data_IF_320943136073
#
_entry.id   IF_320943136073
#
_cell.length_a   1.000
_cell.length_b   1.000
_cell.length_c   1.000
_cell.angle_alpha   90.00
_cell.angle_beta   90.00
_cell.angle_gamma   90.00
#
_symmetry.space_group_name_H-M   'P 1'
#
loop_
_entity.id
_entity.type
_entity.pdbx_description
1 polymer ?
#
# COMPACT_ATOMS: atom_id res chain seq x y z
N UNK A 1 -11.86 -15.08 -11.54
CA UNK A 1 -10.29 -15.41 -11.32
C UNK A 1 -10.24 -16.83 -12.36
N UNK A 2 -9.95 -16.38 -13.42
CA UNK A 2 -9.03 -17.22 -14.56
C UNK A 2 -8.00 -17.55 -13.51
N UNK A 3 -7.23 -18.42 -14.39
CA UNK A 3 -5.99 -19.05 -13.59
C UNK A 3 -4.56 -18.55 -14.10
N UNK A 4 -4.41 -17.33 -14.88
CA UNK A 4 -3.45 -17.14 -15.59
C UNK A 4 -3.67 -15.42 -16.03
N UNK A 5 -5.29 -15.13 -15.79
CA UNK A 5 -5.53 -13.77 -15.89
C UNK A 5 -5.86 -12.67 -14.44
N UNK A 6 -4.95 -11.52 -14.95
CA UNK A 6 -5.46 -10.65 -14.14
C UNK A 6 -7.14 -9.97 -13.95
N UNK A 7 -7.61 -9.48 -12.58
CA UNK A 7 -9.13 -8.88 -12.55
C UNK A 7 -8.39 -7.50 -11.85
N UNK A 8 -9.12 -6.67 -12.38
CA UNK A 8 -9.11 -4.99 -12.13
C UNK A 8 -10.14 -4.47 -11.34
N UNK A 9 -9.92 -3.70 -10.06
CA UNK A 9 -11.12 -3.93 -8.97
C UNK A 9 -10.91 -2.24 -9.03
N UNK A 10 -12.24 -1.58 -8.46
CA UNK A 10 -11.82 -0.19 -8.08
C UNK A 10 -12.47 -0.05 -6.93
N UNK A 11 -11.65 0.63 -5.92
CA UNK A 11 -12.25 0.59 -4.57
C UNK A 11 -11.89 2.24 -3.46
N UNK A 12 -13.28 2.76 -3.38
CA UNK A 12 -12.57 3.87 -2.35
C UNK A 12 -12.00 3.91 -1.28
N UNK A 13 -10.96 4.64 -1.25
CA UNK A 13 -10.23 4.33 0.10
C UNK A 13 -9.77 5.83 0.64
N UNK A 14 -9.70 5.57 1.86
CA UNK A 14 -8.92 7.51 2.61
C UNK A 14 -7.50 6.67 2.61
N UNK A 15 -6.71 7.54 2.40
CA UNK A 15 -5.30 7.78 2.39
C UNK A 15 -5.31 8.63 3.85
N UNK A 16 -4.19 8.50 5.11
CA UNK A 16 -4.00 9.19 5.84
C UNK A 16 -2.18 9.03 5.83
N UNK A 17 -2.12 10.43 5.60
CA UNK A 17 -0.35 10.98 5.69
C UNK A 17 -0.06 11.61 7.13
N UNK A 18 0.76 10.69 7.65
CA UNK A 18 1.04 11.72 8.96
C UNK A 18 2.60 12.42 8.92
N UNK A 19 2.90 13.30 9.51
CA UNK A 19 4.40 13.79 9.35
C UNK A 19 4.49 14.58 10.83
N UNK A 20 4.33 13.88 11.53
CA UNK A 20 4.17 14.33 12.92
C UNK A 20 5.65 13.73 13.71
N UNK A 21 6.10 14.75 14.72
CA UNK A 21 7.25 14.16 15.49
C UNK A 21 7.21 12.69 16.22
N UNK A 22 5.93 12.25 16.70
CA UNK A 22 5.62 10.71 16.90
C UNK A 22 5.62 10.02 15.92
N UNK A 23 5.25 10.33 15.33
CA UNK A 23 4.91 9.82 13.82
C UNK A 23 5.27 9.56 12.70
N UNK A 24 5.49 9.26 11.63
CA UNK A 24 5.52 9.21 10.14
C UNK A 24 5.23 7.75 9.47
N UNK A 25 3.70 8.27 8.93
CA UNK A 25 3.25 6.90 7.58
C UNK A 25 2.64 7.68 7.42
N UNK A 26 1.77 6.93 6.16
CA UNK A 26 1.22 6.46 5.09
C UNK A 26 0.03 5.33 5.21
N UNK A 27 -1.18 5.71 5.91
CA UNK A 27 -1.80 4.52 5.94
C UNK A 27 -2.75 4.44 4.84
N UNK A 28 -3.40 3.37 4.47
CA UNK A 28 -4.83 2.89 3.52
C UNK A 28 -5.49 2.63 3.77
N UNK A 29 -7.33 2.85 4.23
CA UNK A 29 -8.19 2.44 4.42
C UNK A 29 -9.31 2.03 3.46
N UNK A 30 -9.80 1.28 2.80
CA UNK A 30 -10.59 0.69 2.07
C UNK A 30 -12.15 1.14 3.17
N UNK A 31 -12.96 1.92 1.91
CA UNK A 31 -14.09 2.30 2.54
C UNK A 31 -15.19 0.94 2.37
N UNK A 32 -14.85 0.50 1.50
CA UNK A 32 -15.59 -0.83 0.79
C UNK A 32 -15.62 -2.14 1.80
N UNK A 33 -14.73 -2.24 2.27
CA UNK A 33 -13.70 -3.29 3.35
C UNK A 33 -13.59 -4.17 1.94
N UNK A 34 -13.02 -3.50 1.50
CA UNK A 34 -12.28 -4.79 0.42
C UNK A 34 -11.10 -5.18 1.18
N UNK A 35 -10.41 -6.13 0.47
CA UNK A 35 -9.68 -7.36 1.31
C UNK A 35 -8.57 -7.59 0.38
N UNK A 36 -7.63 -7.19 0.71
CA UNK A 36 -6.26 -7.85 0.15
C UNK A 36 -5.62 -9.08 -0.08
N UNK A 37 -5.13 -9.69 -0.89
CA UNK A 37 -4.16 -10.96 -0.71
C UNK A 37 -3.24 -10.59 -0.91
N UNK A 38 -2.52 -11.91 -0.57
CA UNK A 38 -1.05 -11.80 -1.06
C UNK A 38 -0.88 -11.82 -2.36
N UNK A 39 0.06 -10.93 -3.05
CA UNK A 39 0.15 -10.40 -4.73
C UNK A 39 -0.51 -9.70 -5.28
N UNK A 40 -1.94 -9.36 -4.78
CA UNK A 40 -2.04 -8.49 -4.90
C UNK A 40 -1.73 -6.84 -5.30
N UNK A 41 -2.35 -5.87 -5.91
CA UNK A 41 -1.20 -4.67 -6.26
C UNK A 41 -2.02 -4.12 -5.30
N UNK A 42 -1.86 -2.36 -5.26
CA UNK A 42 -2.68 -1.68 -4.47
C UNK A 42 -2.26 -0.19 -5.14
N UNK A 43 -3.06 0.48 -6.11
CA UNK A 43 -2.93 1.45 -6.53
C UNK A 43 -3.28 3.08 -6.61
N UNK A 44 -3.35 3.62 -5.34
CA UNK A 44 -4.11 5.07 -5.29
C UNK A 44 -3.91 6.04 -6.21
N UNK A 45 -5.65 6.36 -6.98
CA UNK A 45 -5.51 7.40 -7.71
C UNK A 45 -5.00 8.90 -7.57
N UNK A 46 -4.13 9.13 -8.51
CA UNK A 46 -4.19 11.10 -8.08
C UNK A 46 -2.81 11.28 -8.44
N UNK A 47 -2.47 13.03 -7.64
CA UNK A 47 -1.29 13.49 -7.31
C UNK A 47 -0.62 12.58 -6.27
N UNK A 48 1.07 12.83 -5.88
CA UNK A 48 1.16 12.45 -4.08
C UNK A 48 0.60 13.19 -3.48
N UNK A 49 -0.03 12.45 -1.84
CA UNK A 49 -0.33 13.20 -1.16
C UNK A 49 0.74 13.19 -0.05
N UNK A 50 0.65 14.62 0.43
CA UNK A 50 1.78 15.04 1.03
C UNK A 50 1.14 15.96 2.44
N UNK A 51 2.03 15.65 3.73
CA UNK A 51 1.42 16.22 4.76
C UNK A 51 3.13 17.14 5.35
N UNK A 52 2.69 17.99 5.59
CA UNK A 52 3.31 19.25 6.23
C UNK A 52 4.38 18.57 7.69
N UNK A 53 5.18 19.19 8.30
CA UNK A 53 6.15 18.62 9.26
C UNK A 53 4.72 19.53 10.22
N UNK A 54 4.42 18.08 11.31
CA UNK A 54 3.47 18.49 12.37
C UNK A 54 2.18 18.55 12.20
N UNK A 55 1.68 17.76 10.77
CA UNK A 55 0.61 17.77 10.40
C UNK A 55 0.02 16.51 9.92
N UNK A 56 -1.54 15.85 9.97
CA UNK A 56 -1.70 14.66 9.53
C UNK A 56 -2.90 15.16 8.68
N UNK A 57 -3.16 14.67 7.28
CA UNK A 57 -3.35 14.89 5.97
C UNK A 57 -4.50 13.59 5.69
N UNK A 58 -5.83 13.20 5.94
CA UNK A 58 -6.54 12.77 5.70
C UNK A 58 -7.48 12.87 3.93
N UNK A 59 -7.18 12.60 3.08
CA UNK A 59 -7.92 12.51 1.70
C UNK A 59 -8.63 11.17 1.30
N UNK A 60 -9.91 11.21 0.17
CA UNK A 60 -10.51 10.15 0.05
C UNK A 60 -10.57 10.02 -1.12
N UNK A 61 -9.94 8.79 -1.63
CA UNK A 61 -9.04 8.72 -3.44
C UNK A 61 -9.97 7.21 -3.91
N UNK A 62 -9.65 7.25 -4.74
CA UNK A 62 -9.85 5.65 -5.45
C UNK A 62 -8.43 5.06 -5.23
N UNK A 63 -8.64 3.96 -5.26
CA UNK A 63 -7.65 2.89 -5.34
C UNK A 63 -7.90 1.92 -6.46
N UNK A 64 -7.19 1.59 -7.32
CA UNK A 64 -7.04 0.36 -8.17
C UNK A 64 -6.14 -0.70 -7.98
N UNK A 65 -7.16 -2.22 -7.38
CA UNK A 65 -6.87 -3.31 -6.78
C UNK A 65 -6.15 -3.78 -8.37
N UNK A 66 -5.30 -4.24 -8.12
CA UNK A 66 -5.04 -5.40 -9.65
C UNK A 66 -4.95 -6.79 -9.14
N UNK A 67 -5.61 -7.74 -8.94
CA UNK A 67 -5.92 -8.79 -8.26
C UNK A 67 -4.55 -9.65 -8.74
N UNK A 68 -4.35 -10.61 -8.12
CA UNK A 68 -3.13 -11.50 -8.76
C UNK A 68 -3.83 -12.94 -9.15
N UNK A 69 -3.44 -13.39 -10.05
CA UNK A 69 -3.83 -14.66 -10.50
C UNK A 69 -3.97 -15.97 -9.29
N UNK A 70 -4.64 -17.29 -9.95
CA UNK A 70 -4.51 -18.33 -8.79
C UNK A 70 -3.49 -18.46 -8.68
N UNK A 71 -2.47 -18.60 -9.63
CA UNK A 71 -1.15 -19.45 -9.80
C UNK A 71 -0.20 -18.90 -9.08
N UNK A 72 -0.04 -16.95 -9.53
CA UNK A 72 0.74 -16.13 -8.85
C UNK A 72 0.36 -16.38 -7.09
N UNK A 73 -0.91 -16.22 -6.86
CA UNK A 73 -1.09 -15.88 -5.59
C UNK A 73 -0.85 -17.36 -4.64
N UNK A 74 -1.16 -18.69 -5.38
CA UNK A 74 -0.42 -20.26 -4.84
C UNK A 74 1.31 -19.82 -5.11
N UNK A 75 1.87 -19.48 -5.98
CA UNK A 75 3.52 -18.78 -6.22
C UNK A 75 3.71 -17.78 -4.94
N UNK A 76 3.22 -17.00 -4.52
CA UNK A 76 3.45 -15.79 -3.44
C UNK A 76 3.25 -16.46 -1.91
N UNK A 77 2.40 -17.21 -1.93
CA UNK A 77 2.63 -18.15 -0.62
C UNK A 77 3.39 -19.06 -0.35
N UNK A 78 4.01 -19.78 -1.55
CA UNK A 78 4.81 -21.10 -1.43
C UNK A 78 6.12 -20.15 -1.16
N UNK A 79 6.29 -19.38 -1.80
CA UNK A 79 7.51 -18.69 -1.86
C UNK A 79 7.98 -17.44 -0.60
N UNK A 80 6.85 -16.81 -0.08
CA UNK A 80 6.59 -15.84 0.31
C UNK A 80 7.16 -16.47 1.99
N UNK A 81 6.86 -17.60 2.32
CA UNK A 81 8.43 -18.12 3.59
C UNK A 81 9.49 -18.48 3.75
N UNK A 82 9.81 -18.31 2.53
CA UNK A 82 11.36 -18.06 2.07
C UNK A 82 12.23 -16.96 1.84
N UNK A 83 11.20 -15.98 1.52
CA UNK A 83 11.54 -14.67 1.71
C UNK A 83 11.43 -13.90 2.95
N UNK A 84 12.89 -14.05 3.80
CA UNK A 84 12.66 -13.53 5.07
C UNK A 84 11.84 -11.94 5.06
N UNK A 85 10.61 -11.49 5.34
CA UNK A 85 10.07 -10.49 5.05
C UNK A 85 10.51 -9.88 6.63
N UNK A 86 11.94 -9.22 6.80
CA UNK A 86 12.06 -8.37 8.00
C UNK A 86 11.68 -7.15 7.63
N UNK A 87 10.45 -6.51 8.34
CA UNK A 87 9.94 -5.17 8.49
C UNK A 87 11.03 -4.35 8.25
N UNK A 88 11.62 -4.21 6.90
CA UNK A 88 12.17 -2.72 6.89
C UNK A 88 12.08 -1.79 7.55
N UNK A 89 12.17 -1.33 8.63
CA UNK A 89 12.06 0.30 9.13
C UNK A 89 12.89 0.92 8.28
N UNK A 90 12.60 1.73 7.10
CA UNK A 90 13.98 2.13 6.51
C UNK A 90 14.01 3.52 7.89
N UNK A 91 14.29 3.39 8.83
CA UNK A 91 14.95 4.72 9.51
C UNK A 91 15.72 5.42 8.41
N UNK A 92 15.48 6.35 8.11
CA UNK A 92 16.13 8.04 7.42
C UNK A 92 17.01 8.48 8.44
N UNK A 93 17.86 8.29 7.65
CA UNK A 93 19.35 8.97 8.08
C UNK A 93 19.83 10.35 7.32
N UNK A 94 19.19 11.16 8.01
CA UNK A 94 19.53 12.25 7.82
C UNK A 94 20.82 12.43 6.77
N UNK A 95 20.99 13.16 5.24
CA UNK A 95 22.29 14.05 4.73
C UNK A 95 21.13 15.33 4.34
N UNK A 96 21.42 16.18 5.19
CA UNK A 96 20.89 17.62 4.34
C UNK A 96 22.17 17.66 4.34
N UNK A 97 22.07 18.06 3.07
CA UNK A 97 23.38 18.98 2.17
C UNK A 97 22.53 20.81 1.83
N UNK A 98 23.28 21.41 2.50
CA UNK A 98 23.42 22.74 2.21
C UNK A 98 22.52 23.52 1.36
#
# INVERSE_FOLDING_TARGET
>A
MGWLTKEFETAPCEVEVSHCFDSLHAHVKFLNGAVINPGDEVQVQGPPVMAPYGEVVREERIARITRASRLEQLWTRMTGDFEFMELCEFSFSEEVSV
#
